data_IF_991273993872
#
_entry.id   IF_991273993872
#
_cell.length_a   1.000
_cell.length_b   1.000
_cell.length_c   1.000
_cell.angle_alpha   90.00
_cell.angle_beta   90.00
_cell.angle_gamma   90.00
#
_symmetry.space_group_name_H-M   'P 1'
#
loop_
_entity.id
_entity.type
_entity.pdbx_description
1 polymer ?
#
# COMPACT_ATOMS: atom_id res chain seq x y z
N UNK A 1 10.89 -0.28 20.90
CA UNK A 1 10.05 1.11 20.65
C UNK A 1 8.65 1.23 19.83
N UNK A 2 8.62 0.28 18.59
CA UNK A 2 6.97 0.33 18.22
C UNK A 2 5.87 -0.68 18.84
N UNK A 3 6.34 -1.45 20.12
CA UNK A 3 5.42 -1.67 20.88
C UNK A 3 4.29 -0.74 21.36
N UNK A 4 4.49 0.69 21.80
CA UNK A 4 3.39 1.25 22.01
C UNK A 4 2.76 1.80 20.80
N UNK A 5 1.40 2.25 21.71
CA UNK A 5 0.33 3.05 20.75
C UNK A 5 1.54 4.47 20.47
N UNK A 6 1.55 4.95 20.71
CA UNK A 6 2.56 7.02 20.63
C UNK A 6 3.70 5.67 19.76
N UNK A 7 4.53 4.61 19.85
CA UNK A 7 5.73 4.67 19.00
C UNK A 7 5.29 3.71 17.45
N UNK A 8 4.02 3.49 17.32
CA UNK A 8 3.05 3.33 16.21
C UNK A 8 2.44 4.39 15.78
N UNK A 9 1.92 4.96 16.09
CA UNK A 9 1.39 6.70 15.47
C UNK A 9 2.69 7.13 15.24
N UNK A 10 4.20 7.58 16.18
CA UNK A 10 4.73 8.12 15.53
C UNK A 10 5.48 7.78 14.17
N UNK A 11 5.96 6.59 13.96
CA UNK A 11 5.89 5.83 12.86
C UNK A 11 4.72 6.31 11.82
N UNK A 12 3.48 6.27 11.85
CA UNK A 12 2.22 6.45 10.69
C UNK A 12 2.68 7.97 10.10
N UNK A 13 2.87 8.50 11.56
CA UNK A 13 2.90 10.27 10.95
C UNK A 13 4.59 10.02 10.31
N UNK A 14 5.15 9.81 10.64
CA UNK A 14 6.72 9.63 10.30
C UNK A 14 6.83 9.24 8.47
N UNK A 15 6.00 8.11 8.28
CA UNK A 15 6.00 7.34 7.02
C UNK A 15 4.60 8.41 6.28
N UNK A 16 3.89 8.92 7.05
CA UNK A 16 2.57 9.81 6.00
C UNK A 16 3.48 11.18 5.95
N UNK A 17 4.95 11.74 6.85
CA UNK A 17 5.11 13.09 6.22
C UNK A 17 6.39 12.98 5.28
N UNK A 18 6.94 11.41 5.43
CA UNK A 18 7.94 10.69 4.14
C UNK A 18 6.92 11.00 2.72
N UNK A 19 5.54 10.70 2.74
CA UNK A 19 4.71 10.28 1.91
C UNK A 19 4.37 11.65 1.42
N UNK A 20 4.20 12.46 2.03
CA UNK A 20 3.92 14.22 1.59
C UNK A 20 4.99 15.13 1.14
N UNK A 21 6.08 14.46 0.91
CA UNK A 21 7.36 15.48 0.26
C UNK A 21 6.91 15.62 -1.15
N UNK A 22 7.06 16.44 -1.62
CA UNK A 22 6.97 17.27 -2.84
C UNK A 22 8.41 16.34 -3.48
N UNK A 23 7.77 15.82 -4.94
CA UNK A 23 8.99 15.07 -5.38
C UNK A 23 9.44 13.26 -4.43
N UNK A 24 8.45 12.80 -4.02
CA UNK A 24 8.15 11.62 -2.88
C UNK A 24 9.14 10.40 -3.71
N UNK A 25 10.88 10.34 -2.77
CA UNK A 25 12.18 9.99 -3.36
C UNK A 25 11.95 8.26 -3.04
N UNK A 26 10.73 8.10 -2.33
CA UNK A 26 10.46 6.11 -2.90
C UNK A 26 9.91 6.15 -4.02
N UNK A 27 8.84 7.03 -4.58
CA UNK A 27 8.03 7.04 -5.66
C UNK A 27 9.11 7.07 -7.06
N UNK A 28 10.33 7.75 -6.81
CA UNK A 28 11.43 8.02 -7.78
C UNK A 28 12.09 7.18 -8.07
N UNK A 29 12.68 6.09 -6.72
CA UNK A 29 13.54 5.69 -6.51
C UNK A 29 12.86 3.85 -7.18
N UNK A 30 11.02 3.74 -6.75
CA UNK A 30 10.57 2.86 -7.32
C UNK A 30 10.53 2.66 -9.04
N UNK A 31 10.25 3.88 -9.74
CA UNK A 31 10.37 3.98 -10.89
C UNK A 31 11.65 4.15 -11.48
N UNK A 32 12.90 4.13 -11.21
CA UNK A 32 14.01 4.53 -11.31
C UNK A 32 14.32 2.66 -11.21
N UNK A 33 14.15 2.21 -10.15
CA UNK A 33 14.50 0.53 -10.45
C UNK A 33 13.53 0.14 -11.08
N UNK A 34 12.38 0.43 -12.13
CA UNK A 34 11.51 -0.66 -12.46
C UNK A 34 11.02 -1.51 -11.52
N UNK A 35 10.57 -0.85 -10.39
CA UNK A 35 10.03 -2.01 -9.16
C UNK A 35 8.17 -2.19 -9.49
N UNK A 36 7.73 -0.61 -10.20
CA UNK A 36 6.39 -0.05 -10.87
C UNK A 36 5.99 0.32 -12.01
N UNK A 37 6.15 -0.26 -13.48
CA UNK A 37 5.14 -1.58 -13.50
C UNK A 37 6.22 -2.33 -13.17
N UNK A 38 5.89 -3.49 -12.18
CA UNK A 38 7.27 -4.50 -11.91
C UNK A 38 7.90 -5.49 -12.88
N UNK A 39 8.89 -6.39 -12.77
CA UNK A 39 9.40 -7.05 -13.99
C UNK A 39 7.78 -8.17 -14.01
N UNK A 40 7.47 -8.84 -13.37
CA UNK A 40 6.52 -9.50 -13.83
C UNK A 40 5.29 -9.30 -14.65
N UNK A 41 4.93 -7.79 -13.82
CA UNK A 41 3.40 -6.74 -14.74
C UNK A 41 3.95 -6.70 -15.92
N UNK A 42 5.42 -6.56 -16.38
CA UNK A 42 5.92 -6.32 -18.16
C UNK A 42 5.98 -7.15 -18.52
N UNK A 43 5.96 -8.48 -18.09
CA UNK A 43 6.11 -9.70 -19.18
C UNK A 43 4.78 -10.63 -18.87
N UNK A 44 3.64 -10.36 -18.14
CA UNK A 44 2.61 -11.07 -18.16
C UNK A 44 1.12 -10.51 -18.26
N UNK A 45 1.60 -8.92 -18.32
CA UNK A 45 0.52 -7.85 -18.05
C UNK A 45 -0.30 -7.97 -17.32
N UNK A 46 -0.10 -8.64 -15.78
CA UNK A 46 -0.79 -8.54 -15.03
C UNK A 46 -0.59 -7.97 -13.43
N UNK A 47 -1.28 -7.33 -12.96
CA UNK A 47 -1.17 -6.10 -11.80
C UNK A 47 -0.86 -6.92 -11.17
N UNK A 48 0.23 -6.17 -10.10
CA UNK A 48 0.37 -6.83 -8.68
C UNK A 48 -0.74 -5.49 -7.83
N UNK A 49 -1.38 -5.97 -6.43
CA UNK A 49 -1.59 -5.45 -5.64
C UNK A 49 -0.93 -4.67 -5.17
N UNK A 50 0.21 -4.49 -5.09
CA UNK A 50 1.29 -3.43 -4.52
C UNK A 50 1.54 -2.33 -6.02
N UNK A 51 1.42 -2.63 -6.97
CA UNK A 51 1.77 -1.65 -7.66
C UNK A 51 0.67 -0.39 -8.23
N UNK A 52 1.47 0.74 -8.56
CA UNK A 52 1.00 1.76 -7.70
C UNK A 52 0.47 2.37 -6.70
N UNK A 53 0.96 1.55 -5.65
CA UNK A 53 0.48 1.49 -4.17
C UNK A 53 1.01 2.82 -3.36
N UNK A 54 2.83 2.99 -3.75
CA UNK A 54 2.96 4.15 -3.37
C UNK A 54 2.80 5.47 -4.17
N UNK A 55 2.55 5.36 -5.27
CA UNK A 55 2.18 6.51 -5.75
C UNK A 55 0.52 6.92 -5.39
N UNK A 56 -0.37 5.75 -5.03
CA UNK A 56 -1.63 6.26 -4.23
C UNK A 56 -1.60 6.74 -2.99
N UNK A 57 -0.55 6.35 -1.94
CA UNK A 57 -0.24 6.66 -0.72
C UNK A 57 0.02 8.27 -0.78
N UNK A 58 1.03 8.67 -2.02
CA UNK A 58 1.17 10.30 -2.31
C UNK A 58 -0.07 10.27 -2.58
N UNK A 59 -0.70 10.42 -3.37
CA UNK A 59 -1.78 11.09 -3.82
C UNK A 59 -2.70 11.11 -2.80
N UNK A 60 -2.65 10.10 -1.89
CA UNK A 60 -3.98 10.22 -0.71
C UNK A 60 -3.64 10.97 0.01
N UNK A 61 -2.26 11.21 0.38
CA UNK A 61 -2.08 12.24 1.46
C UNK A 61 -1.91 13.38 1.18
N UNK A 62 -1.99 14.08 -0.19
CA UNK A 62 -2.28 14.89 -0.73
C UNK A 62 -3.72 15.57 -1.12
N UNK A 63 -4.89 14.67 -0.36
CA UNK A 63 -6.09 14.78 -0.20
C UNK A 63 -6.48 14.17 -1.79
N UNK A 64 -5.91 13.57 -2.53
CA UNK A 64 -6.05 13.41 -4.32
C UNK A 64 -7.18 12.00 -4.22
N UNK A 65 -8.18 11.52 -3.96
CA UNK A 65 -8.82 10.39 -3.69
C UNK A 65 -8.72 9.76 -5.03
N UNK A 66 -9.34 10.72 -5.74
CA UNK A 66 -9.38 10.03 -7.55
C UNK A 66 -8.29 10.27 -8.18
N UNK A 67 -6.70 10.49 -7.88
CA UNK A 67 -5.70 9.82 -8.58
C UNK A 67 -5.00 8.99 -7.62
N UNK A 68 -5.10 8.57 -6.57
CA UNK A 68 -5.37 7.86 -5.56
C UNK A 68 -5.65 6.32 -5.74
N UNK A 69 -6.95 6.88 -6.02
CA UNK A 69 -7.89 5.20 -6.41
C UNK A 69 -7.50 4.82 -8.50
N UNK A 70 -7.31 5.63 -9.15
CA UNK A 70 -6.69 5.88 -10.39
C UNK A 70 -5.40 4.60 -10.07
N UNK A 71 -4.37 5.16 -9.36
CA UNK A 71 -2.59 4.48 -9.12
C UNK A 71 -3.20 3.02 -8.35
N UNK A 72 -3.77 3.07 -7.67
CA UNK A 72 -4.11 1.50 -7.08
C UNK A 72 -5.55 1.85 -6.11
N UNK A 73 -6.39 1.11 -6.45
CA UNK A 73 -7.90 0.93 -6.01
C UNK A 73 -7.59 0.36 -4.13
N UNK A 74 -6.62 -0.33 -3.83
CA UNK A 74 -6.33 -1.02 -2.46
C UNK A 74 -5.74 0.29 -1.78
N UNK A 75 -5.01 1.42 -1.87
CA UNK A 75 -4.24 2.28 -1.63
C UNK A 75 -5.23 2.33 -0.49
N UNK A 76 -6.64 3.29 -0.53
CA UNK A 76 -7.66 3.97 0.69
C UNK A 76 -7.52 2.67 1.82
N UNK A 77 -8.14 1.27 1.49
CA UNK A 77 -8.12 0.16 2.61
C UNK A 77 -6.99 -0.01 2.84
N UNK A 78 -5.49 -0.08 2.41
CA UNK A 78 -4.53 -0.11 2.89
C UNK A 78 -3.88 0.83 3.81
N UNK A 79 -4.66 2.23 4.04
CA UNK A 79 -4.27 3.42 4.76
C UNK A 79 -4.98 3.01 5.97
N UNK A 80 -6.34 2.86 5.92
CA UNK A 80 -7.15 2.33 6.75
C UNK A 80 -6.79 1.26 7.39
N UNK A 81 -6.33 0.88 7.10
CA UNK A 81 -5.63 -0.88 7.42
C UNK A 81 -4.68 -0.33 8.65
N UNK A 82 -3.50 0.63 8.15
CA UNK A 82 -2.82 0.93 8.31
C UNK A 82 -2.73 2.08 9.70
N UNK A 83 -3.56 2.81 9.63
CA UNK A 83 -4.11 3.31 10.64
C UNK A 83 -4.77 2.62 11.87
N UNK A 84 -5.95 1.44 11.37
CA UNK A 84 -6.22 0.63 12.20
C UNK A 84 -5.20 -0.17 13.22
N UNK A 85 -4.30 -0.10 12.37
CA UNK A 85 -2.99 -0.99 13.05
C UNK A 85 -2.69 0.13 13.75
N UNK A 86 -2.17 1.17 13.85
CA UNK A 86 -1.32 1.74 14.74
C UNK A 86 -2.33 2.42 15.82
N UNK A 87 -3.34 3.10 15.66
CA UNK A 87 -4.08 2.91 16.90
C UNK A 87 -4.17 1.71 18.00
N UNK A 88 -5.60 0.32 17.50
CA UNK A 88 -5.24 -0.90 18.26
C UNK A 88 -4.23 -1.43 18.51
N UNK A 89 -3.22 -1.56 17.32
CA UNK A 89 -1.92 -2.66 17.75
C UNK A 89 -2.41 -3.83 17.18
N UNK A 90 -3.28 -4.43 16.69
CA UNK A 90 -3.87 -5.78 16.85
C UNK A 90 -2.72 -6.67 16.15
N UNK A 91 -2.37 -7.37 16.35
CA UNK A 91 -1.42 -8.22 16.07
C UNK A 91 -1.84 -9.53 14.97
N UNK A 92 -1.26 -10.38 14.36
CA UNK A 92 -1.59 -11.50 13.78
C UNK A 92 -1.01 -12.38 14.81
N UNK A 93 -1.60 -12.73 16.09
CA UNK A 93 -1.23 -13.66 17.02
C UNK A 93 -1.39 -15.35 17.05
N UNK A 94 -2.04 -15.33 16.02
CA UNK A 94 -2.28 -16.81 15.15
C UNK A 94 -1.81 -17.36 13.93
N UNK A 95 -1.09 -18.75 13.66
CA UNK A 95 -0.99 -19.09 12.38
C UNK A 95 -2.01 -18.95 11.31
N UNK A 96 -3.17 -18.81 12.20
CA UNK A 96 -4.84 -19.18 11.33
C UNK A 96 -4.86 -17.83 10.86
N UNK A 97 -4.43 -16.56 11.91
CA UNK A 97 -4.85 -15.36 11.63
C UNK A 97 -3.80 -14.82 10.31
N UNK A 98 -2.22 -15.69 10.36
CA UNK A 98 -1.56 -14.88 9.34
C UNK A 98 -2.06 -15.92 8.00
N UNK A 99 -2.87 -17.29 7.73
CA UNK A 99 -3.22 -17.64 6.73
C UNK A 99 -4.19 -16.71 6.10
N UNK A 100 -4.97 -16.28 7.04
CA UNK A 100 -6.45 -15.82 6.63
C UNK A 100 -5.91 -14.55 5.64
N UNK A 101 -5.02 -13.91 6.76
CA UNK A 101 -4.33 -12.32 6.13
C UNK A 101 -3.86 -12.74 4.91
N UNK A 102 -3.10 -13.55 4.71
CA UNK A 102 -2.21 -14.10 3.33
C UNK A 102 -2.91 -14.36 2.43
N UNK A 103 -4.31 -14.98 2.88
CA UNK A 103 -5.46 -15.41 1.94
C UNK A 103 -6.12 -14.22 1.14
N UNK A 104 -6.55 -13.47 2.25
CA UNK A 104 -7.36 -11.93 1.84
C UNK A 104 -6.69 -11.26 0.79
N UNK A 105 -5.32 -10.99 1.19
CA UNK A 105 -4.21 -10.31 0.21
C UNK A 105 -4.09 -10.89 -0.97
N UNK A 106 -4.14 -12.19 -1.04
CA UNK A 106 -4.09 -12.70 -2.30
C UNK A 106 -5.35 -12.69 -3.55
N UNK A 107 -6.70 -12.90 -2.26
CA UNK A 107 -8.14 -12.69 -3.03
C UNK A 107 -7.87 -10.92 -3.32
N UNK A 108 -7.35 -10.63 -2.96
CA UNK A 108 -7.47 -8.81 -3.39
C UNK A 108 -6.89 -8.60 -4.58
N UNK A 109 -5.79 -9.19 -4.47
CA UNK A 109 -4.71 -9.03 -5.67
C UNK A 109 -5.51 -9.67 -6.75
N UNK A 110 -6.23 -10.64 -6.80
CA UNK A 110 -6.79 -11.16 -7.97
C UNK A 110 -7.92 -10.24 -8.36
N UNK A 111 -8.81 -9.49 -7.13
CA UNK A 111 -9.39 -8.63 -7.52
C UNK A 111 -8.89 -7.37 -8.32
N UNK A 112 -8.10 -6.63 -7.73
CA UNK A 112 -7.41 -5.78 -8.57
C UNK A 112 -7.00 -5.84 -10.01
N UNK A 113 -7.21 -7.13 -10.14
CA UNK A 113 -6.54 -7.21 -11.39
C UNK A 113 -7.66 -7.35 -12.55
N UNK A 114 -8.82 -7.82 -11.94
CA UNK A 114 -10.47 -7.80 -12.60
C UNK A 114 -11.42 -6.22 -12.53
N UNK A 115 -10.32 -5.35 -12.03
CA UNK A 115 -11.17 -4.44 -11.58
C UNK A 115 -10.45 -2.99 -12.54
N UNK A 116 -8.68 -3.19 -12.54
CA UNK A 116 -8.36 -2.54 -12.80
C UNK A 116 -7.18 -2.97 -13.77
N UNK A 117 -7.28 -4.27 -14.98
CA UNK A 117 -6.37 -4.75 -16.04
C UNK A 117 -5.99 -3.64 -16.39
N UNK A 118 -3.84 -3.88 -16.70
CA UNK A 118 -3.22 -3.37 -17.36
C UNK A 118 -3.40 -3.54 -19.08
N UNK A 119 -3.12 -1.93 -19.27
CA UNK A 119 -3.55 -1.79 -20.78
C UNK A 119 -2.50 -2.69 -21.59
#
# INVERSE_FOLDING_TARGET
MIGTVGGRLGLLLASAALAWLPANPLVRAEALLGLSPGPLERHLGIKNAFSGMTEGMHQLVHGELGAALAANFLTPLVACALIAWAVTGVRLATRRHEILAAAWFVGLSILVNIVHPLP
#
